data_IF_317815629803
#
_entry.id   IF_317815629803
#
_cell.length_a   1.000
_cell.length_b   1.000
_cell.length_c   1.000
_cell.angle_alpha   90.00
_cell.angle_beta   90.00
_cell.angle_gamma   90.00
#
_symmetry.space_group_name_H-M   'P 1'
#
loop_
_entity.id
_entity.type
_entity.pdbx_description
1 polymer ?
#
# COMPACT_ATOMS: atom_id res chain seq x y z
N UNK A 1 -0.83 44.74 -31.41
CA UNK A 1 -1.03 43.37 -31.67
C UNK A 1 -0.21 42.44 -30.93
N UNK A 2 -0.93 41.34 -30.94
CA UNK A 2 0.32 40.51 -29.82
C UNK A 2 0.93 40.20 -28.33
N UNK A 3 0.02 39.95 -27.65
CA UNK A 3 -0.17 39.91 -26.37
C UNK A 3 0.75 38.19 -26.35
N UNK A 4 1.31 38.17 -24.97
CA UNK A 4 2.38 37.01 -24.93
C UNK A 4 2.19 36.32 -23.33
N UNK A 5 1.27 35.94 -22.16
CA UNK A 5 1.42 35.89 -21.06
C UNK A 5 0.82 34.36 -21.13
N UNK A 6 2.13 33.78 -21.11
CA UNK A 6 1.97 32.57 -20.38
C UNK A 6 3.45 31.55 -20.46
N UNK A 7 3.83 31.81 -19.16
CA UNK A 7 4.39 30.50 -18.56
C UNK A 7 4.33 29.70 -17.21
N UNK A 8 3.04 29.16 -16.86
CA UNK A 8 2.99 28.19 -15.75
C UNK A 8 4.42 27.04 -15.57
N UNK A 9 5.31 27.85 -14.59
CA UNK A 9 6.47 27.26 -14.16
C UNK A 9 6.00 26.22 -12.94
N UNK A 10 5.19 24.61 -13.12
CA UNK A 10 4.83 23.42 -12.88
C UNK A 10 6.28 23.02 -12.41
N UNK A 11 6.85 23.25 -11.48
CA UNK A 11 7.74 22.62 -10.91
C UNK A 11 7.06 21.81 -10.02
N UNK A 12 7.54 20.32 -10.58
CA UNK A 12 6.89 19.14 -9.66
C UNK A 12 7.97 18.30 -9.90
N UNK A 13 9.31 18.27 -9.62
CA UNK A 13 10.21 17.52 -9.97
C UNK A 13 10.41 16.51 -8.54
N UNK A 14 9.80 15.03 -8.55
CA UNK A 14 10.56 14.29 -8.01
C UNK A 14 11.48 14.34 -7.25
N UNK A 15 10.35 14.18 -5.55
CA UNK A 15 11.02 13.66 -4.64
C UNK A 15 10.59 12.18 -4.36
N UNK A 16 10.97 11.26 -5.41
CA UNK A 16 10.38 9.47 -5.15
C UNK A 16 12.21 9.50 -4.35
N UNK A 17 11.77 9.64 -3.21
CA UNK A 17 12.73 9.09 -2.36
C UNK A 17 12.89 7.63 -2.40
N UNK A 18 13.49 6.69 -3.09
CA UNK A 18 13.90 4.91 -3.05
C UNK A 18 14.34 4.75 -1.78
N UNK A 19 13.75 4.74 -0.75
CA UNK A 19 14.37 3.97 0.51
C UNK A 19 14.73 2.74 0.24
N UNK A 20 15.28 1.71 -0.04
CA UNK A 20 15.85 0.59 -0.02
C UNK A 20 16.81 0.52 0.96
N UNK A 21 15.91 0.24 2.40
CA UNK A 21 16.69 -0.67 3.32
C UNK A 21 16.72 -2.18 3.68
N UNK A 22 17.85 -2.64 3.28
CA UNK A 22 18.22 -3.79 4.38
C UNK A 22 17.29 -5.11 4.91
N UNK A 23 18.20 -6.17 3.96
CA UNK A 23 17.64 -7.47 3.89
C UNK A 23 18.35 -8.03 5.63
N UNK A 24 17.28 -8.36 5.87
CA UNK A 24 17.54 -9.14 7.41
C UNK A 24 18.01 -10.12 6.92
N UNK A 25 18.68 -11.08 7.86
CA UNK A 25 19.08 -12.39 8.38
C UNK A 25 17.99 -13.51 8.66
N UNK A 26 16.61 -13.47 8.73
CA UNK A 26 15.89 -14.27 9.33
C UNK A 26 15.34 -15.17 7.64
N UNK A 27 15.39 -16.44 7.83
CA UNK A 27 14.78 -16.93 6.03
C UNK A 27 13.24 -17.28 6.87
N UNK A 28 12.51 -16.52 6.18
CA UNK A 28 10.39 -16.46 6.47
C UNK A 28 10.72 -15.29 6.67
N UNK A 29 10.73 -14.42 7.16
CA UNK A 29 10.17 -13.24 7.83
C UNK A 29 10.23 -11.82 7.07
N UNK A 30 9.36 -11.66 5.97
CA UNK A 30 10.00 -10.26 5.11
C UNK A 30 8.39 -9.69 5.72
N UNK A 31 9.12 -8.09 6.59
CA UNK A 31 8.45 -6.70 6.92
C UNK A 31 8.82 -5.57 6.03
N UNK A 32 7.95 -5.68 5.63
CA UNK A 32 8.22 -4.36 4.54
C UNK A 32 7.22 -3.46 4.47
N UNK A 33 7.72 -1.57 4.79
CA UNK A 33 6.98 -0.79 5.89
C UNK A 33 7.31 0.00 4.28
N UNK A 34 6.05 0.88 3.86
CA UNK A 34 5.56 2.01 2.62
C UNK A 34 5.05 3.21 3.55
N UNK A 35 6.12 4.20 3.70
CA UNK A 35 5.36 5.51 4.10
C UNK A 35 5.01 6.23 2.89
N UNK A 36 3.50 6.97 2.65
CA UNK A 36 3.07 7.45 1.47
C UNK A 36 2.31 8.88 2.34
N UNK A 37 2.83 10.39 1.49
CA UNK A 37 2.00 11.84 2.28
C UNK A 37 0.96 11.84 1.08
N UNK A 38 -0.38 12.14 0.82
CA UNK A 38 -0.89 12.25 -0.10
C UNK A 38 -2.09 13.58 0.51
N UNK A 39 -2.50 14.16 -0.44
CA UNK A 39 -3.43 15.40 -0.43
C UNK A 39 -4.76 15.11 -0.80
N UNK A 40 -5.82 15.64 -0.10
CA UNK A 40 -7.39 15.72 -0.46
C UNK A 40 -7.53 17.37 -0.87
N UNK A 41 -8.76 17.80 -1.82
CA UNK A 41 -9.00 19.26 -0.57
C UNK A 41 -10.78 18.87 -0.45
N UNK A 42 -10.07 19.63 0.41
CA UNK A 42 -11.35 20.56 1.47
C UNK A 42 -11.78 21.65 1.45
N UNK A 43 -12.92 21.92 0.83
CA UNK A 43 -13.42 23.42 1.41
C UNK A 43 -12.40 24.38 0.77
N UNK A 44 -11.52 24.17 -0.64
CA UNK A 44 -10.90 24.83 -1.54
C UNK A 44 -9.64 24.20 -1.05
N UNK A 45 -9.32 23.91 0.35
CA UNK A 45 -8.17 24.28 0.31
C UNK A 45 -7.11 22.71 0.19
N UNK A 46 -6.36 22.60 -0.16
CA UNK A 46 -5.48 21.11 0.35
C UNK A 46 -5.27 20.72 1.79
N UNK A 47 -5.80 19.76 2.06
CA UNK A 47 -5.40 19.07 2.93
C UNK A 47 -4.42 17.83 3.07
N UNK A 48 -3.21 17.81 3.75
CA UNK A 48 -2.37 16.68 3.67
C UNK A 48 -2.66 15.45 4.52
N UNK A 49 -2.65 14.16 4.43
CA UNK A 49 -3.00 12.99 5.21
C UNK A 49 -1.72 11.74 4.79
N UNK A 50 -1.36 11.40 5.62
CA UNK A 50 -0.31 10.19 5.78
C UNK A 50 -0.73 8.94 5.79
N UNK A 51 -0.56 7.80 5.19
CA UNK A 51 0.00 6.53 5.01
C UNK A 51 0.85 5.66 5.82
N UNK A 52 0.49 4.35 6.37
CA UNK A 52 1.53 3.57 6.88
C UNK A 52 1.16 2.34 6.32
N UNK A 53 1.97 1.40 5.33
CA UNK A 53 1.32 0.14 4.88
C UNK A 53 2.50 -1.05 5.56
N UNK A 54 2.31 -1.05 6.63
CA UNK A 54 3.47 -2.57 7.18
C UNK A 54 2.91 -3.72 6.26
N UNK A 55 3.64 -4.47 6.06
CA UNK A 55 3.46 -5.72 5.61
C UNK A 55 3.75 -7.02 6.87
N UNK A 56 3.40 -7.75 6.83
CA UNK A 56 3.92 -9.14 7.67
C UNK A 56 3.97 -10.59 6.59
N UNK A 57 4.69 -10.98 6.39
CA UNK A 57 4.50 -12.67 5.71
C UNK A 57 5.24 -13.73 6.47
N UNK A 58 4.78 -14.64 6.69
CA UNK A 58 5.15 -15.74 6.90
C UNK A 58 5.35 -16.43 5.57
N UNK A 59 7.16 -16.93 5.23
CA UNK A 59 7.08 -18.02 3.73
C UNK A 59 7.73 -19.56 4.94
N UNK A 60 6.72 -20.13 4.60
CA UNK A 60 6.89 -21.72 5.10
C UNK A 60 8.08 -21.82 3.93
N UNK A 61 9.49 -21.94 4.50
CA UNK A 61 10.24 -22.27 3.45
C UNK A 61 10.65 -23.77 3.45
N UNK A 62 9.66 -24.81 2.20
CA UNK A 62 9.81 -26.26 2.71
C UNK A 62 10.86 -26.40 1.76
N UNK A 63 12.32 -26.36 2.33
CA UNK A 63 13.48 -26.96 1.81
C UNK A 63 13.52 -28.46 1.74
N UNK A 64 13.56 -29.14 0.00
CA UNK A 64 13.58 -30.71 0.03
C UNK A 64 14.79 -31.04 0.11
N UNK A 65 15.19 -31.48 0.97
CA UNK A 65 16.47 -31.77 1.30
C UNK A 65 16.79 -33.04 0.67
N UNK A 66 16.49 -32.92 -0.35
CA UNK A 66 16.70 -34.44 -1.07
C UNK A 66 17.28 -33.58 -2.62
N UNK A 67 17.26 -32.29 -3.12
CA UNK A 67 17.69 -31.84 -4.44
C UNK A 67 18.81 -31.28 -4.33
N UNK A 68 19.83 -31.74 -4.69
CA UNK A 68 20.92 -31.10 -5.20
C UNK A 68 21.13 -30.30 -6.04
N UNK A 69 21.37 -28.78 -5.99
CA UNK A 69 22.01 -28.17 -6.47
C UNK A 69 21.33 -27.65 -7.92
N UNK A 70 21.32 -26.18 -7.79
CA UNK A 70 21.22 -25.02 -9.04
C UNK A 70 20.19 -24.35 -9.55
N UNK A 71 18.48 -24.97 -9.84
CA UNK A 71 17.76 -24.27 -9.95
C UNK A 71 16.28 -24.71 -9.50
N UNK A 72 15.94 -24.36 -8.07
CA UNK A 72 15.12 -24.25 -7.01
C UNK A 72 14.10 -23.11 -7.83
N UNK A 73 13.54 -23.72 -8.28
CA UNK A 73 12.06 -23.36 -9.05
C UNK A 73 11.25 -23.22 -7.38
N UNK A 74 11.46 -22.34 -6.73
CA UNK A 74 10.32 -22.45 -5.62
C UNK A 74 8.92 -22.52 -5.84
N UNK A 75 8.54 -23.83 -5.36
CA UNK A 75 7.03 -24.37 -5.84
C UNK A 75 6.12 -23.24 -5.12
N UNK A 76 6.19 -22.05 -5.94
CA UNK A 76 5.32 -20.71 -5.39
C UNK A 76 3.79 -21.19 -4.94
N UNK A 77 3.58 -21.52 -4.08
CA UNK A 77 2.34 -21.97 -3.04
C UNK A 77 1.87 -20.69 -2.92
N UNK A 78 0.81 -20.27 -3.25
CA UNK A 78 0.28 -18.88 -3.07
C UNK A 78 -0.01 -18.52 -1.52
N UNK A 79 1.03 -17.36 -0.80
CA UNK A 79 1.39 -17.23 0.36
C UNK A 79 0.00 -16.22 0.61
N UNK A 80 -0.48 -16.29 2.03
CA UNK A 80 -1.91 -15.37 2.52
C UNK A 80 -0.50 -14.15 2.58
N UNK A 81 -1.28 -12.70 1.85
CA UNK A 81 -0.58 -11.39 2.50
C UNK A 81 -1.08 -11.09 3.13
N UNK A 82 -0.83 -10.31 4.20
CA UNK A 82 -1.36 -9.64 5.48
C UNK A 82 -0.79 -8.67 5.38
N UNK A 83 -1.37 -7.44 5.42
CA UNK A 83 -0.67 -5.69 5.82
C UNK A 83 -1.70 -4.92 6.17
N UNK A 84 -0.91 -4.42 7.44
CA UNK A 84 -1.83 -3.77 8.10
C UNK A 84 -1.71 -2.06 7.50
N UNK A 85 -2.19 -1.60 7.54
CA UNK A 85 -2.72 0.03 6.63
C UNK A 85 -3.04 1.12 7.97
N UNK A 86 -2.36 1.78 8.49
CA UNK A 86 -2.74 2.65 9.22
C UNK A 86 -2.78 4.44 8.46
N UNK A 87 -3.72 5.21 9.38
CA UNK A 87 -3.87 6.28 8.12
C UNK A 87 -4.33 7.32 9.39
N UNK A 88 -3.23 8.53 9.13
CA UNK A 88 -3.25 9.72 9.90
C UNK A 88 -4.01 10.40 9.23
N UNK A 89 -4.94 11.37 9.55
CA UNK A 89 -6.25 11.99 8.42
C UNK A 89 -6.00 13.35 8.77
N UNK A 90 -5.17 13.92 9.80
CA UNK A 90 -5.15 15.24 10.27
C UNK A 90 -3.91 15.53 10.32
N UNK A 91 -2.55 15.08 10.10
CA UNK A 91 -1.54 15.06 9.77
C UNK A 91 -0.87 15.63 11.20
N UNK A 92 -1.36 14.94 12.53
CA UNK A 92 -0.52 15.12 13.94
C UNK A 92 0.27 13.91 14.15
N UNK A 93 0.55 12.93 13.67
CA UNK A 93 1.72 12.07 13.44
C UNK A 93 0.83 10.54 14.41
N UNK A 94 -0.56 10.91 14.80
CA UNK A 94 -1.42 9.97 15.54
C UNK A 94 -2.26 9.17 14.60
N UNK A 95 -2.34 8.21 14.37
CA UNK A 95 -3.25 7.48 13.67
C UNK A 95 -4.85 7.05 13.97
N UNK A 96 -5.94 8.11 13.50
CA UNK A 96 -6.71 7.65 13.85
C UNK A 96 -7.41 6.68 13.20
N UNK A 97 -6.78 5.79 12.19
CA UNK A 97 -7.69 4.69 11.57
C UNK A 97 -6.65 3.35 11.22
N UNK A 98 -7.27 1.94 11.34
CA UNK A 98 -6.44 1.41 11.15
C UNK A 98 -7.29 -0.05 10.26
N UNK A 99 -6.58 -0.43 9.77
CA UNK A 99 -7.66 -1.90 8.99
C UNK A 99 -6.27 -2.82 8.41
N UNK A 100 -6.70 -4.23 8.76
CA UNK A 100 -5.83 -5.00 7.97
C UNK A 100 -6.40 -5.66 6.35
N UNK A 101 -5.51 -5.09 5.61
CA UNK A 101 -5.86 -5.94 4.25
C UNK A 101 -5.11 -7.34 3.99
N UNK A 102 -5.91 -8.52 4.09
CA UNK A 102 -5.63 -9.41 3.09
C UNK A 102 -5.89 -10.14 2.03
N UNK A 103 -4.99 -10.33 1.26
CA UNK A 103 -5.39 -11.15 -0.26
C UNK A 103 -4.37 -12.43 -0.43
N UNK A 104 -4.25 -13.01 -1.16
CA UNK A 104 -4.08 -14.45 -2.29
C UNK A 104 -2.86 -13.91 -2.62
N UNK A 105 -1.32 -13.96 -2.49
CA UNK A 105 -0.29 -13.63 -3.28
C UNK A 105 -0.39 -14.29 -4.51
N UNK A 106 0.04 -13.82 -5.99
CA UNK A 106 0.58 -14.60 -6.93
C UNK A 106 2.00 -14.22 -6.97
N UNK A 107 2.65 -14.84 -7.79
CA UNK A 107 4.37 -15.10 -8.03
C UNK A 107 4.72 -13.70 -8.39
N UNK A 108 3.95 -13.09 -9.38
CA UNK A 108 4.17 -11.49 -9.78
C UNK A 108 2.83 -10.83 -9.31
N UNK A 109 2.59 -10.54 -8.18
CA UNK A 109 1.28 -9.95 -7.53
C UNK A 109 2.32 -8.01 -7.49
N UNK A 110 2.25 -7.08 -8.19
CA UNK A 110 2.28 -5.75 -7.74
C UNK A 110 1.60 -5.21 -6.66
N UNK A 111 2.23 -4.64 -5.66
CA UNK A 111 1.33 -4.09 -4.54
C UNK A 111 1.64 -2.48 -4.93
N UNK A 112 0.70 -1.76 -4.97
CA UNK A 112 0.98 -0.14 -5.07
C UNK A 112 -0.39 0.54 -4.29
N UNK A 113 0.45 1.71 -3.90
CA UNK A 113 -0.70 2.55 -3.20
C UNK A 113 -0.88 4.00 -3.43
N UNK A 114 -1.67 4.31 -4.26
CA UNK A 114 -1.89 5.61 -5.15
C UNK A 114 -3.17 6.65 -4.59
N UNK A 115 -2.17 7.71 -4.76
CA UNK A 115 -3.49 9.01 -4.39
C UNK A 115 -4.78 8.63 -5.06
N UNK A 116 -5.98 9.38 -4.86
CA UNK A 116 -7.39 9.36 -5.32
C UNK A 116 -7.76 10.97 -4.90
N UNK A 117 -8.84 11.30 -5.66
CA UNK A 117 -9.70 12.32 -5.22
C UNK A 117 -10.17 12.77 -3.87
N UNK A 118 -10.17 11.30 -2.87
CA UNK A 118 -10.98 11.55 -2.08
C UNK A 118 -10.14 10.51 -0.70
N UNK A 119 -9.00 10.23 -1.16
CA UNK A 119 -7.97 9.63 -0.38
C UNK A 119 -7.12 8.82 -1.26
N UNK A 120 -7.01 7.50 -0.82
CA UNK A 120 -6.40 6.66 -1.25
C UNK A 120 -6.59 5.49 -2.05
N UNK A 121 -5.92 4.43 -3.34
CA UNK A 121 -6.88 3.52 -3.67
C UNK A 121 -5.11 2.38 -3.52
N UNK A 122 -5.79 1.17 -2.99
CA UNK A 122 -4.51 -0.25 -2.97
C UNK A 122 -4.66 -0.78 -4.12
N UNK A 123 -4.18 -0.97 -5.09
CA UNK A 123 -3.79 -1.56 -6.33
C UNK A 123 -3.08 -3.14 -6.36
N UNK A 124 -3.52 -4.34 -6.31
CA UNK A 124 -2.93 -5.45 -6.43
C UNK A 124 -3.27 -6.03 -7.95
N UNK A 125 -2.27 -5.78 -8.75
CA UNK A 125 -2.52 -6.27 -9.93
C UNK A 125 -3.66 -5.67 -10.83
N UNK A 126 -4.88 -5.93 -11.46
CA UNK A 126 -6.30 -5.55 -12.05
C UNK A 126 -7.25 -5.14 -10.58
N UNK A 127 -6.55 -5.66 -9.62
CA UNK A 127 -7.85 -5.68 -8.27
C UNK A 127 -7.46 -4.38 -7.46
N UNK A 128 -8.52 -3.39 -7.38
CA UNK A 128 -8.64 -2.44 -6.59
C UNK A 128 -9.34 -1.93 -5.29
N UNK A 129 -8.78 -1.42 -4.06
CA UNK A 129 -9.74 -1.18 -3.01
C UNK A 129 -9.30 0.32 -2.86
N UNK A 130 -10.26 1.13 -3.13
CA UNK A 130 -10.73 2.65 -2.51
C UNK A 130 -10.75 3.02 -1.34
N UNK A 131 -10.01 4.23 -0.28
CA UNK A 131 -9.97 4.53 1.19
C UNK A 131 -10.39 6.03 0.71
N UNK A 132 -11.90 6.17 1.67
CA UNK A 132 -12.25 7.53 1.34
C UNK A 132 -11.77 8.32 2.79
N UNK A 133 -11.07 9.19 2.81
CA UNK A 133 -10.12 9.23 4.15
C UNK A 133 -10.91 10.54 4.92
N UNK A 134 -12.24 11.46 4.43
CA UNK A 134 -13.02 12.05 4.83
C UNK A 134 -14.24 11.08 5.87
N UNK A 135 -14.46 10.05 5.39
CA UNK A 135 -15.70 9.41 5.47
C UNK A 135 -14.84 8.21 6.54
N UNK A 136 -13.75 7.77 6.41
CA UNK A 136 -13.11 6.82 7.26
C UNK A 136 -13.38 5.29 6.72
N UNK A 137 -14.14 5.25 5.62
CA UNK A 137 -14.66 3.99 5.18
C UNK A 137 -13.81 3.68 3.63
N UNK A 138 -14.17 2.36 3.65
CA UNK A 138 -13.26 1.43 1.76
C UNK A 138 -14.65 1.11 0.90
N UNK A 139 -14.28 0.85 -0.41
CA UNK A 139 -14.98 0.23 -0.90
C UNK A 139 -14.14 -1.22 -1.92
N UNK A 140 -14.35 -1.80 -1.85
CA UNK A 140 -13.99 -2.96 -2.88
C UNK A 140 -15.20 -3.19 -4.13
N UNK A 141 -14.88 -3.16 -5.32
CA UNK A 141 -16.01 -3.35 -5.98
C UNK A 141 -16.30 -4.78 -5.85
N UNK A 142 -17.71 -5.07 -6.56
CA UNK A 142 -18.33 -6.39 -6.74
C UNK A 142 -17.31 -7.80 -7.15
N UNK A 143 -16.64 -7.19 -8.07
CA UNK A 143 -15.95 -8.06 -9.05
C UNK A 143 -14.50 -8.66 -8.15
N UNK A 144 -14.24 -8.02 -6.95
CA UNK A 144 -12.75 -8.27 -6.52
C UNK A 144 -13.40 -8.34 -4.93
N UNK A 145 -14.33 -8.43 -4.56
CA UNK A 145 -14.54 -8.51 -3.12
C UNK A 145 -14.22 -10.04 -2.71
N UNK A 146 -14.45 -11.27 -3.70
CA UNK A 146 -13.45 -12.48 -3.16
C UNK A 146 -12.18 -12.44 -3.17
N UNK A 147 -11.18 -11.49 -3.52
CA UNK A 147 -9.95 -11.00 -3.42
C UNK A 147 -9.29 -10.38 -2.60
N UNK A 148 -10.25 -9.40 -1.90
CA UNK A 148 -9.71 -9.05 -0.87
C UNK A 148 -10.18 -9.06 0.75
N UNK A 149 -9.86 -9.47 1.58
CA UNK A 149 -10.66 -9.43 3.00
C UNK A 149 -10.04 -8.08 3.82
N UNK A 150 -11.03 -7.61 4.50
CA UNK A 150 -10.89 -6.30 5.30
C UNK A 150 -11.24 -6.54 6.59
N UNK A 151 -10.12 -6.49 8.17
CA UNK A 151 -10.14 -6.60 8.88
C UNK A 151 -10.39 -4.76 9.87
N UNK A 152 -10.99 -4.24 10.16
CA UNK A 152 -10.93 -2.91 10.75
C UNK A 152 -11.22 -2.83 12.45
N UNK A 153 -10.08 -2.27 12.45
CA UNK A 153 -9.95 -1.82 14.41
C UNK A 153 -9.78 -0.15 14.52
N UNK A 154 -10.61 -0.22 15.26
CA UNK A 154 -10.81 1.11 16.04
C UNK A 154 -10.10 1.39 17.18
N UNK A 155 -8.78 1.80 17.18
CA UNK A 155 -8.26 1.70 19.06
C UNK A 155 -9.38 2.43 19.81
N UNK A 156 -9.59 1.42 21.06
CA UNK A 156 -10.58 2.26 21.71
C UNK A 156 -9.86 2.61 22.58
N UNK A 157 -9.61 4.22 23.02
CA UNK A 157 -8.54 4.91 23.45
C UNK A 157 -9.11 4.30 24.91
#
# INVERSE_FOLDING_TARGET
MKTLTTLLSISMLLWFGFNSYGQSNNPGLMNATIHKTFSIEENGAEKPFNIKVMEHRNYPMAFDKNKKTENLDRDSKPALVTKLIAVDSNNDKEYEHYMVLKYRRSVTDDFSVVATDKGFAVKVNDRTMKYFVKEGIYFIDNKDQDFFSVEEFREIG
#
